data_IF_034887955061
#
_entry.id   IF_034887955061
#
_cell.length_a   1.000
_cell.length_b   1.000
_cell.length_c   1.000
_cell.angle_alpha   90.00
_cell.angle_beta   90.00
_cell.angle_gamma   90.00
#
_symmetry.space_group_name_H-M   'P 1'
#
loop_
_entity.id
_entity.type
_entity.pdbx_description
1 polymer ?
#
# COMPACT_ATOMS: atom_id res chain seq x y z
N UNK A 1 31.10 13.82 -7.29
CA UNK A 1 29.89 13.57 -6.43
C UNK A 1 28.35 12.84 -6.86
N UNK A 2 28.42 11.70 -6.47
CA UNK A 2 27.53 10.21 -6.82
C UNK A 2 27.12 9.74 -5.80
N UNK A 3 27.32 10.31 -4.97
CA UNK A 3 26.48 9.35 -3.65
C UNK A 3 25.46 9.87 -3.30
N UNK A 4 24.83 10.62 -3.97
CA UNK A 4 23.04 10.83 -4.00
C UNK A 4 21.64 9.47 -4.59
N UNK A 5 22.58 8.90 -5.54
CA UNK A 5 21.17 8.26 -6.48
C UNK A 5 21.36 6.86 -5.75
N UNK A 6 21.80 6.36 -5.41
CA UNK A 6 21.84 4.78 -4.98
C UNK A 6 21.45 4.83 -3.33
N UNK A 7 21.08 5.98 -2.27
CA UNK A 7 20.67 5.93 -1.30
C UNK A 7 19.23 6.68 -1.22
N UNK A 8 18.75 7.29 -2.29
CA UNK A 8 17.47 7.24 -3.03
C UNK A 8 16.75 6.51 -3.07
N UNK A 9 16.88 5.38 -3.77
CA UNK A 9 16.79 4.08 -4.55
C UNK A 9 16.43 3.39 -3.40
N UNK A 10 17.27 2.75 -2.63
CA UNK A 10 17.19 2.28 -0.60
C UNK A 10 15.76 2.62 0.14
N UNK A 11 16.26 3.88 -0.18
CA UNK A 11 15.13 4.45 0.93
C UNK A 11 13.56 4.51 -0.23
N UNK A 12 13.56 4.72 -1.05
CA UNK A 12 12.19 4.64 -2.28
C UNK A 12 11.42 3.10 -2.25
N UNK A 13 12.51 2.13 -1.83
CA UNK A 13 12.30 0.76 -1.74
C UNK A 13 11.71 0.48 -0.47
N UNK A 14 12.88 0.90 1.05
CA UNK A 14 11.81 0.87 2.14
C UNK A 14 10.60 1.42 2.16
N UNK A 15 10.86 2.84 1.69
CA UNK A 15 9.05 3.45 1.82
C UNK A 15 8.14 2.35 1.49
N UNK A 16 8.69 1.71 -0.07
CA UNK A 16 7.31 0.45 -0.52
C UNK A 16 7.18 -0.45 0.03
N UNK A 17 8.42 -1.11 0.82
CA UNK A 17 7.88 -1.98 2.15
C UNK A 17 7.08 -1.56 3.49
N UNK A 18 7.46 -0.52 3.19
CA UNK A 18 6.59 0.00 5.10
C UNK A 18 5.14 0.97 4.00
N UNK A 19 5.02 0.61 3.09
CA UNK A 19 3.53 1.34 3.09
C UNK A 19 3.00 -0.38 2.60
N UNK A 20 3.39 -1.06 2.28
CA UNK A 20 2.98 -2.51 2.59
C UNK A 20 2.66 -3.00 3.53
N UNK A 21 3.72 -3.27 4.32
CA UNK A 21 3.44 -3.11 5.84
C UNK A 21 2.52 -2.67 6.69
N UNK A 22 2.14 -1.61 6.26
CA UNK A 22 1.09 -0.50 6.99
C UNK A 22 -0.33 -0.97 6.16
N UNK A 23 -0.90 -1.42 5.38
CA UNK A 23 -1.62 -1.96 4.35
C UNK A 23 -2.03 -3.04 5.17
N UNK A 24 -1.13 -4.02 5.36
CA UNK A 24 -1.33 -5.30 5.77
C UNK A 24 -1.91 -5.45 7.48
N UNK A 25 -0.93 -4.75 7.84
CA UNK A 25 -1.65 -4.17 9.17
C UNK A 25 -3.28 -3.67 9.44
N UNK A 26 -3.30 -2.76 8.38
CA UNK A 26 -4.61 -1.90 8.39
C UNK A 26 -5.48 -2.88 7.83
N UNK A 27 -5.79 -3.72 7.07
CA UNK A 27 -6.26 -5.47 6.11
C UNK A 27 -6.60 -6.05 7.45
N UNK A 28 -5.34 -6.33 8.74
CA UNK A 28 -5.72 -7.26 10.21
C UNK A 28 -6.83 -6.51 10.60
N UNK A 29 -6.48 -5.20 10.99
CA UNK A 29 -7.69 -4.57 12.24
C UNK A 29 -9.00 -4.15 11.11
N UNK A 30 -8.96 -3.81 10.40
CA UNK A 30 -10.01 -4.08 9.38
C UNK A 30 -11.08 -5.62 9.74
N UNK A 31 -10.24 -6.37 9.51
CA UNK A 31 -11.03 -8.38 9.33
C UNK A 31 -11.07 -8.51 10.94
N UNK A 32 -10.08 -7.59 12.09
CA UNK A 32 -10.94 -8.05 12.80
C UNK A 32 -12.05 -6.65 13.78
N UNK A 33 -12.55 -6.03 13.14
CA UNK A 33 -13.50 -4.92 13.22
C UNK A 33 -14.59 -5.60 13.27
N UNK A 34 -14.71 -6.37 11.92
CA UNK A 34 -15.55 -7.24 11.06
C UNK A 34 -16.19 -8.43 12.05
N UNK A 35 -15.02 -9.14 12.47
CA UNK A 35 -15.25 -10.42 12.79
C UNK A 35 -15.76 -10.01 14.49
N UNK A 36 -15.29 -9.04 15.22
CA UNK A 36 -15.85 -8.63 16.66
C UNK A 36 -17.60 -7.84 15.94
N UNK A 37 -17.93 -7.49 15.18
CA UNK A 37 -19.38 -7.42 14.47
C UNK A 37 -20.25 -8.32 14.28
N UNK A 38 -19.46 -8.77 13.93
CA UNK A 38 -20.67 -10.33 13.50
C UNK A 38 -21.30 -10.76 14.12
N UNK A 39 -21.44 -10.62 15.75
CA UNK A 39 -21.87 -11.77 16.53
C UNK A 39 -23.31 -11.07 16.95
N UNK A 40 -22.67 -9.35 16.73
CA UNK A 40 -23.97 -7.83 17.18
C UNK A 40 -24.98 -7.86 16.21
N UNK A 41 -24.52 -8.53 15.05
CA UNK A 41 -25.73 -8.47 13.90
C UNK A 41 -26.83 -9.07 14.66
N UNK A 42 -26.72 -10.43 14.91
CA UNK A 42 -27.64 -11.51 15.57
C UNK A 42 -28.38 -10.81 16.57
N UNK A 43 -28.03 -9.67 17.46
CA UNK A 43 -28.47 -8.86 18.80
C UNK A 43 -29.44 -7.85 18.28
N UNK A 44 -29.32 -7.38 17.24
CA UNK A 44 -29.68 -6.00 16.91
C UNK A 44 -30.79 -6.55 15.79
N UNK A 45 -32.28 -6.24 16.17
CA UNK A 45 -33.57 -6.19 15.78
C UNK A 45 -34.59 -4.85 15.52
N UNK A 46 -34.98 -4.73 14.32
CA UNK A 46 -35.59 -3.93 13.59
C UNK A 46 -34.82 -2.45 13.29
N UNK A 47 -34.89 -1.44 14.03
CA UNK A 47 -34.24 -0.07 13.43
C UNK A 47 -32.31 0.00 13.42
N UNK A 48 -32.34 -0.74 14.28
CA UNK A 48 -30.88 -0.93 14.58
C UNK A 48 -29.86 -1.98 13.48
N UNK A 49 -30.64 -3.16 13.64
CA UNK A 49 -30.10 -4.17 12.15
C UNK A 49 -30.01 -3.22 10.63
N UNK A 50 -30.74 -2.54 10.28
CA UNK A 50 -30.67 -1.40 9.05
C UNK A 50 -29.78 -0.49 9.31
N UNK A 51 -29.15 0.35 10.11
CA UNK A 51 -28.75 1.31 10.54
C UNK A 51 -27.26 0.80 10.99
N UNK A 52 -26.77 -0.89 11.30
CA UNK A 52 -25.60 -1.63 11.12
C UNK A 52 -25.83 -2.42 9.97
N UNK A 53 -26.81 -2.89 9.31
CA UNK A 53 -26.34 -2.74 7.58
C UNK A 53 -25.74 -1.53 6.72
N UNK A 54 -26.27 -0.21 7.53
CA UNK A 54 -25.63 0.80 6.31
C UNK A 54 -24.20 0.93 7.18
N UNK A 55 -23.98 0.87 8.62
CA UNK A 55 -22.80 0.98 8.99
C UNK A 55 -21.58 0.21 8.30
N UNK A 56 -22.06 -1.28 7.92
CA UNK A 56 -21.41 -2.40 7.33
C UNK A 56 -21.00 -2.19 6.19
N UNK A 57 -21.77 -1.31 4.97
CA UNK A 57 -21.55 -0.97 3.67
C UNK A 57 -20.69 0.05 3.88
N UNK A 58 -20.81 1.06 4.39
CA UNK A 58 -19.63 2.22 4.93
C UNK A 58 -18.27 1.64 4.67
N UNK A 59 -18.39 1.09 6.04
CA UNK A 59 -17.23 -0.02 6.49
C UNK A 59 -16.83 -0.56 5.16
N UNK A 60 -17.26 -1.31 4.55
CA UNK A 60 -16.68 -2.40 3.59
C UNK A 60 -16.04 -1.23 2.23
N UNK A 61 -17.02 -0.11 1.63
CA UNK A 61 -16.82 0.74 1.16
C UNK A 61 -15.28 1.48 1.05
N UNK A 62 -15.59 1.78 2.68
CA UNK A 62 -13.84 3.09 2.58
C UNK A 62 -12.80 2.13 3.45
N UNK A 63 -12.79 0.47 3.57
CA UNK A 63 -12.04 -0.39 3.48
C UNK A 63 -11.21 -0.67 2.11
N UNK A 64 -12.17 -0.98 0.59
CA UNK A 64 -11.99 -0.87 -0.11
C UNK A 64 -11.01 0.31 -0.73
N UNK A 65 -11.25 1.88 -0.55
CA UNK A 65 -10.99 3.01 -0.33
C UNK A 65 -9.26 3.15 -0.08
N UNK A 66 -9.72 3.01 1.05
CA UNK A 66 -8.05 2.80 1.55
C UNK A 66 -6.99 1.65 0.88
N UNK A 67 -7.10 0.53 0.89
CA UNK A 67 -6.74 -0.61 -0.12
C UNK A 67 -5.70 0.57 -1.28
N UNK A 68 -7.08 0.51 -1.87
CA UNK A 68 -6.87 1.55 -3.38
C UNK A 68 -5.62 2.35 -3.38
N UNK A 69 -6.04 3.03 -1.94
CA UNK A 69 -4.77 4.56 -1.97
C UNK A 69 -3.83 3.72 -1.51
N UNK A 70 -3.47 3.19 -0.82
CA UNK A 70 -2.24 2.20 -0.58
C UNK A 70 -1.40 1.37 -1.64
N UNK A 71 -2.34 0.86 -2.13
CA UNK A 71 -1.58 0.08 -3.48
C UNK A 71 -1.14 0.74 -4.53
N UNK A 72 -1.71 2.19 -4.76
CA UNK A 72 -1.79 2.79 -5.38
C UNK A 72 -0.24 3.48 -5.46
N UNK A 73 0.09 4.32 -3.71
CA UNK A 73 0.98 4.45 -3.19
C UNK A 73 2.21 3.29 -3.32
N UNK A 74 2.23 2.00 -2.83
CA UNK A 74 3.13 1.03 -3.50
C UNK A 74 3.49 0.77 -4.71
N UNK A 75 2.48 1.20 -5.14
CA UNK A 75 2.68 1.01 -7.19
C UNK A 75 3.73 1.93 -7.54
N UNK A 76 3.38 3.26 -7.31
CA UNK A 76 4.02 4.31 -7.39
C UNK A 76 5.30 4.45 -6.99
N UNK A 77 5.89 4.03 -5.71
CA UNK A 77 6.68 4.04 -4.81
C UNK A 77 7.76 3.08 -5.42
N UNK A 78 7.30 1.76 -6.13
CA UNK A 78 7.94 0.95 -6.90
C UNK A 78 8.44 0.62 -8.37
N UNK A 79 6.93 1.13 -9.26
CA UNK A 79 7.49 2.11 -10.39
C UNK A 79 8.91 2.63 -10.13
N UNK A 80 8.90 3.25 -9.51
CA UNK A 80 9.88 5.32 -9.21
C UNK A 80 11.42 4.10 -9.34
N UNK A 81 11.53 2.93 -8.26
CA UNK A 81 12.89 1.99 -8.03
C UNK A 81 13.01 1.20 -9.01
N UNK A 82 12.10 0.92 -10.02
CA UNK A 82 12.20 -0.03 -11.53
C UNK A 82 12.97 1.24 -12.41
N UNK A 83 12.88 1.95 -13.03
CA UNK A 83 12.37 3.09 -13.67
C UNK A 83 13.91 3.40 -13.46
N UNK A 84 14.70 3.70 -11.68
CA UNK A 84 15.64 3.90 -11.65
C UNK A 84 17.01 2.99 -11.81
N UNK A 85 16.53 2.09 -11.53
CA UNK A 85 17.44 0.74 -11.71
C UNK A 85 17.83 0.88 -12.77
N UNK A 86 16.96 1.12 -14.11
CA UNK A 86 16.70 0.99 -15.31
C UNK A 86 17.79 2.05 -15.72
N UNK A 87 17.62 3.56 -15.30
CA UNK A 87 18.75 4.28 -15.54
C UNK A 87 20.28 4.19 -15.40
N UNK A 88 20.20 3.39 -14.24
CA UNK A 88 21.52 3.23 -13.63
C UNK A 88 22.08 2.37 -14.67
N UNK A 89 21.89 0.98 -14.96
CA UNK A 89 22.03 -0.03 -15.45
C UNK A 89 22.71 0.70 -16.91
N UNK A 90 21.85 1.28 -17.55
CA UNK A 90 22.16 2.18 -19.11
C UNK A 90 22.96 2.93 -18.95
N UNK A 91 23.35 4.03 -17.64
CA UNK A 91 24.00 4.76 -17.39
C UNK A 91 25.92 3.86 -16.90
N UNK A 92 25.93 2.74 -16.62
CA UNK A 92 27.16 2.00 -16.75
C UNK A 92 27.35 1.27 -17.60
N UNK A 93 26.64 1.13 -18.66
CA UNK A 93 26.80 0.43 -19.76
C UNK A 93 27.57 1.41 -20.77
N UNK A 94 26.84 2.57 -20.73
CA UNK A 94 27.47 4.03 -21.71
C UNK A 94 28.39 4.01 -21.18
N UNK A 95 28.81 4.38 -19.88
CA UNK A 95 30.23 4.36 -19.37
C UNK A 95 31.27 3.37 -19.43
N UNK A 96 30.69 2.39 -19.70
CA UNK A 96 31.84 1.02 -20.20
C UNK A 96 31.78 1.16 -21.01
N UNK A 97 31.20 1.54 -22.22
CA UNK A 97 31.45 1.84 -23.95
C UNK A 97 31.86 3.24 -23.98
N UNK A 98 32.65 3.98 -23.23
CA UNK A 98 32.97 5.12 -23.93
C UNK A 98 34.42 4.82 -23.32
N UNK A 99 34.97 4.19 -22.51
CA UNK A 99 36.35 4.20 -21.85
C UNK A 99 37.03 2.68 -22.56
N UNK A 100 36.20 2.06 -23.32
CA UNK A 100 36.74 1.09 -23.76
C UNK A 100 37.00 0.86 -25.40
#
# INVERSE_FOLDING_TARGET
MADGFGTTTEEMVRAAGQVRAVSDAVNGELGRLRSQLGPLQGQWSGTAATAFAQLMAKWDTEARRLNEALGAIGEQLGGTATTYQQQEDRNRTAITSVLG
#
